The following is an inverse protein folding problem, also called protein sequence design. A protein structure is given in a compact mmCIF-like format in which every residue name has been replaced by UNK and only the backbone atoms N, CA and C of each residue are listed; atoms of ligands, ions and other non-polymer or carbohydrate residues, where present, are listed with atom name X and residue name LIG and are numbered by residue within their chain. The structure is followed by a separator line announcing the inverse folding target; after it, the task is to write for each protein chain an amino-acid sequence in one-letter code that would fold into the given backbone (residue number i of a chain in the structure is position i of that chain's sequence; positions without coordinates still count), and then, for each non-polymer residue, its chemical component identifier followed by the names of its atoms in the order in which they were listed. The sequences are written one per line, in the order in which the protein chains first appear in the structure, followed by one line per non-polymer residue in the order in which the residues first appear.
data_IF_667609743053
#
_entry.id   IF_667609743053
#
_cell.length_a   1.000
_cell.length_b   1.000
_cell.length_c   1.000
_cell.angle_alpha   90.00
_cell.angle_beta   90.00
_cell.angle_gamma   90.00
#
_symmetry.space_group_name_H-M   'P 1'
#
loop_
_entity.id
_entity.type
_entity.pdbx_description
1 polymer ?
#
# COMPACT_ATOMS: atom_id res chain seq x y z
N UNK A 1 2.38 29.38 -13.13
CA UNK A 1 2.91 27.49 -14.18
C UNK A 1 2.29 26.24 -14.16
N UNK A 2 1.84 26.10 -14.58
CA UNK A 2 0.66 25.00 -14.32
C UNK A 2 1.54 23.39 -14.80
N UNK A 3 1.55 23.00 -13.72
CA UNK A 3 2.68 21.75 -13.11
C UNK A 3 2.24 20.34 -13.91
N UNK A 4 0.90 20.69 -14.80
CA UNK A 4 0.08 19.26 -15.57
C UNK A 4 0.06 18.95 -16.48
N UNK A 5 0.99 19.67 -17.34
CA UNK A 5 1.40 18.19 -18.48
C UNK A 5 1.60 17.13 -18.32
N UNK A 6 0.87 15.77 -17.94
CA UNK A 6 0.89 14.57 -17.72
C UNK A 6 1.58 14.35 -19.08
N UNK A 7 2.70 14.17 -18.92
CA UNK A 7 3.68 13.18 -19.69
C UNK A 7 2.72 11.58 -19.90
N UNK A 8 1.72 11.68 -21.12
CA UNK A 8 1.07 10.55 -21.42
C UNK A 8 1.22 9.61 -22.27
N UNK A 9 2.08 8.85 -22.26
CA UNK A 9 2.16 7.75 -23.22
C UNK A 9 1.34 6.62 -23.42
N UNK A 10 0.39 6.64 -24.59
CA UNK A 10 -0.56 5.96 -25.42
C UNK A 10 -0.22 4.47 -25.72
N UNK A 11 -0.30 3.75 -25.16
CA UNK A 11 0.37 2.36 -25.76
C UNK A 11 -1.06 1.54 -26.31
N UNK A 12 -0.88 0.34 -27.32
CA UNK A 12 -1.80 -0.35 -27.50
C UNK A 12 -1.72 -1.49 -26.63
N UNK A 13 -2.26 -1.24 -25.46
CA UNK A 13 -2.39 -2.37 -24.37
C UNK A 13 -3.14 -1.80 -23.37
N UNK A 14 -3.97 -2.36 -22.20
CA UNK A 14 -3.82 -1.94 -21.29
C UNK A 14 -2.99 -2.16 -20.15
N UNK A 15 -2.95 -0.87 -19.03
CA UNK A 15 -2.24 -0.14 -18.47
C UNK A 15 -1.12 -1.38 -17.58
N UNK A 16 -1.84 -2.20 -16.84
CA UNK A 16 -1.97 -3.39 -16.47
C UNK A 16 -1.01 -4.67 -16.83
N UNK A 17 -1.11 -4.49 -18.21
CA UNK A 17 -0.37 -5.51 -19.58
C UNK A 17 0.75 -5.02 -19.88
N UNK A 18 1.17 -3.41 -19.36
CA UNK A 18 2.53 -2.95 -19.48
C UNK A 18 3.37 -3.71 -18.82
N UNK A 19 4.29 -4.18 -20.06
CA UNK A 19 5.92 -5.07 -18.75
C UNK A 19 6.83 -4.66 -19.04
N UNK A 20 8.02 -5.00 -17.97
CA UNK A 20 9.35 -4.29 -17.80
C UNK A 20 10.41 -5.24 -18.86
N UNK A 21 9.66 -6.20 -19.70
CA UNK A 21 10.15 -7.55 -19.71
C UNK A 21 10.38 -8.94 -18.62
N UNK A 22 10.24 -8.68 -17.54
CA UNK A 22 9.95 -9.58 -16.83
C UNK A 22 8.89 -9.81 -15.74
N UNK A 23 8.15 -8.42 -15.53
CA UNK A 23 6.83 -8.94 -14.71
C UNK A 23 5.55 -7.87 -15.59
N UNK A 24 4.67 -7.62 -15.59
CA UNK A 24 3.65 -6.87 -16.03
C UNK A 24 3.19 -5.99 -14.72
N UNK A 25 2.49 -4.85 -15.02
CA UNK A 25 2.32 -3.94 -13.65
C UNK A 25 0.98 -4.69 -13.10
N UNK A 26 0.29 -5.47 -13.52
CA UNK A 26 -0.96 -6.45 -12.74
C UNK A 26 0.17 -7.25 -11.97
N UNK A 27 1.39 -8.35 -12.46
CA UNK A 27 1.97 -9.32 -11.76
C UNK A 27 2.76 -8.19 -10.28
N UNK A 28 3.26 -7.03 -10.99
CA UNK A 28 4.03 -6.68 -9.67
C UNK A 28 2.85 -5.73 -9.00
N UNK A 29 1.89 -5.27 -8.81
CA UNK A 29 0.54 -5.11 -7.87
C UNK A 29 0.24 -6.22 -7.12
N UNK A 30 0.34 -7.57 -7.57
CA UNK A 30 -0.59 -8.92 -6.95
C UNK A 30 1.05 -9.33 -5.89
N UNK A 31 1.61 -8.94 -6.25
CA UNK A 31 3.18 -9.26 -5.56
C UNK A 31 3.07 -8.18 -4.56
N UNK A 32 3.23 -7.37 -4.75
CA UNK A 32 3.47 -6.04 -3.70
C UNK A 32 2.41 -6.12 -2.49
N UNK A 33 0.71 -6.44 -3.08
CA UNK A 33 -0.22 -7.00 -1.71
C UNK A 33 0.34 -8.04 -1.06
N UNK A 34 1.12 -9.35 -1.96
CA UNK A 34 0.83 -10.50 -1.08
C UNK A 34 1.93 -9.93 -0.20
N UNK A 35 3.52 -9.55 -0.53
CA UNK A 35 4.79 -9.64 0.13
C UNK A 35 4.52 -8.21 1.29
N UNK A 36 3.33 -7.22 1.36
CA UNK A 36 3.18 -6.51 2.29
C UNK A 36 2.38 -7.02 3.85
N UNK A 37 1.33 -8.04 2.77
CA UNK A 37 0.69 -8.49 4.02
C UNK A 37 1.22 -9.54 4.59
N UNK A 38 2.16 -10.28 4.03
CA UNK A 38 3.07 -11.64 4.77
C UNK A 38 4.15 -10.51 5.77
N UNK A 39 4.47 -9.86 5.30
CA UNK A 39 5.33 -8.44 6.02
C UNK A 39 4.50 -8.06 7.68
N UNK A 40 2.73 -8.01 7.46
CA UNK A 40 2.17 -7.00 8.27
C UNK A 40 1.80 -8.35 9.31
N UNK A 41 1.87 -9.76 8.56
CA UNK A 41 1.54 -10.93 9.43
C UNK A 41 2.38 -11.17 10.30
N UNK A 42 4.05 -11.17 9.74
CA UNK A 42 4.99 -11.55 10.70
C UNK A 42 5.20 -10.31 11.91
N UNK A 43 4.47 -9.18 11.52
CA UNK A 43 4.56 -8.03 12.29
C UNK A 43 3.40 -7.52 13.44
N UNK A 44 2.28 -8.48 13.75
CA UNK A 44 0.80 -7.96 13.82
C UNK A 44 1.09 -7.26 14.66
N UNK A 45 2.23 -6.91 15.74
CA UNK A 45 2.33 -5.72 16.78
C UNK A 45 2.55 -4.63 16.23
N UNK A 46 2.58 -4.36 14.56
CA UNK A 46 2.95 -3.16 14.25
C UNK A 46 1.93 -2.84 13.15
N UNK A 47 0.78 -3.93 13.34
CA UNK A 47 0.09 -3.67 11.83
C UNK A 47 -1.16 -3.80 12.30
N UNK A 48 -1.94 -2.78 11.12
CA UNK A 48 -3.19 -2.77 11.25
C UNK A 48 -3.66 -2.43 9.70
N UNK A 49 -5.57 -2.82 10.13
CA UNK A 49 -6.11 -2.58 8.81
C UNK A 49 -7.37 -1.72 8.94
N UNK A 50 -8.12 -1.26 7.66
CA UNK A 50 -8.79 -0.65 8.40
C UNK A 50 -9.98 0.20 6.50
N UNK A 51 -10.84 -0.53 6.59
CA UNK A 51 -11.92 0.11 5.59
C UNK A 51 -12.13 1.31 5.20
N UNK A 52 -12.18 2.05 6.07
CA UNK A 52 -12.69 3.79 6.36
C UNK A 52 -11.31 4.73 6.83
N UNK A 53 -11.14 5.82 6.12
CA UNK A 53 -10.05 6.67 6.29
C UNK A 53 -10.64 7.47 7.82
N UNK A 54 -9.47 8.21 8.43
CA UNK A 54 -9.72 9.09 9.60
C UNK A 54 -11.04 9.83 9.80
N UNK A 55 -11.24 10.26 8.59
CA UNK A 55 -12.63 11.15 8.29
C UNK A 55 -13.75 10.02 7.96
N UNK A 56 -13.92 9.07 7.94
CA UNK A 56 -14.48 7.81 7.77
C UNK A 56 -15.21 8.10 6.28
N UNK A 57 -14.44 8.66 5.71
CA UNK A 57 -14.36 7.92 3.73
C UNK A 57 -14.54 6.91 3.40
N UNK A 58 -14.65 6.31 2.70
CA UNK A 58 -14.22 4.72 2.40
C UNK A 58 -13.63 4.64 0.52
N UNK A 59 -12.76 4.21 0.17
CA UNK A 59 -12.52 4.31 -1.30
C UNK A 59 -13.27 3.43 -2.27
N UNK A 60 -13.44 3.79 -3.38
CA UNK A 60 -14.61 3.40 -4.37
C UNK A 60 -13.95 1.97 -5.13
N UNK A 61 -14.50 1.35 -4.84
CA UNK A 61 -14.53 -0.19 -5.00
C UNK A 61 -13.99 -0.89 -3.80
N UNK A 62 -14.18 -2.14 -3.88
CA UNK A 62 -14.04 -3.15 -2.43
C UNK A 62 -12.27 -2.96 -2.37
N UNK A 63 -11.95 -2.00 -1.75
CA UNK A 63 -10.33 -1.62 -1.09
C UNK A 63 -10.60 -1.48 0.64
N UNK A 64 -9.05 -1.67 1.28
CA UNK A 64 -9.14 -1.18 2.32
C UNK A 64 -7.46 -0.80 2.52
N UNK A 65 -7.42 0.19 3.21
CA UNK A 65 -6.12 0.74 4.05
C UNK A 65 -5.32 -0.46 4.79
N UNK A 66 -4.28 -0.81 4.61
CA UNK A 66 -3.50 -1.66 5.12
C UNK A 66 -2.09 -0.64 5.39
N UNK A 67 -1.76 -0.60 7.33
CA UNK A 67 -0.73 0.06 7.45
C UNK A 67 0.36 -0.50 8.25
N UNK A 68 1.60 0.07 9.03
CA UNK A 68 2.51 -0.03 9.79
C UNK A 68 2.90 0.90 10.38
N UNK A 69 2.83 1.12 11.77
CA UNK A 69 3.67 1.99 12.92
C UNK A 69 5.23 1.67 12.44
N UNK A 70 5.90 2.17 11.94
CA UNK A 70 7.35 1.74 12.11
C UNK A 70 8.40 2.68 12.98
N UNK A 71 9.52 2.33 14.04
CA UNK A 71 10.16 3.38 14.45
C UNK A 71 11.05 4.73 13.37
N UNK A 72 10.79 4.04 11.68
CA UNK A 72 11.00 4.84 10.95
C UNK A 72 10.13 5.75 10.48
N UNK A 73 9.07 5.58 10.58
CA UNK A 73 7.86 6.04 10.28
C UNK A 73 6.37 4.98 9.61
N UNK A 74 5.12 5.78 9.26
CA UNK A 74 4.45 5.12 8.73
C UNK A 74 4.42 4.40 7.93
N UNK A 75 4.13 3.30 7.43
CA UNK A 75 3.61 2.97 6.08
C UNK A 75 2.34 2.40 5.23
N UNK A 76 2.16 2.71 4.90
CA UNK A 76 0.55 2.71 4.13
C UNK A 76 0.27 2.39 2.63
N UNK A 77 -0.42 1.30 2.18
CA UNK A 77 -0.43 0.65 1.26
C UNK A 77 -2.39 0.58 1.21
N UNK A 78 -2.56 1.00 0.42
CA UNK A 78 -4.64 0.53 -0.62
C UNK A 78 -4.08 -1.00 -1.29
N UNK A 79 -4.97 -1.71 -0.57
CA UNK A 79 -4.92 -3.47 -1.17
C UNK A 79 -6.69 -3.66 -1.09
N UNK A 80 -6.65 -4.69 -2.37
CA UNK A 80 -7.89 -5.20 -2.51
C UNK A 80 -8.55 -5.99 -1.44
N UNK A 81 -10.02 -5.67 -1.50
CA UNK A 81 -10.42 -6.61 -0.17
C UNK A 81 -10.68 -7.77 -0.56
N UNK A 82 -10.44 -8.55 -1.46
CA UNK A 82 -10.34 -10.15 -1.69
C UNK A 82 -9.09 -10.39 -1.01
N UNK A 83 -8.14 -9.62 -0.87
CA UNK A 83 -7.32 -9.73 0.64
C UNK A 83 -7.29 -9.91 1.80
N UNK A 84 -8.37 -9.23 2.27
CA UNK A 84 -9.04 -8.25 3.57
C UNK A 84 -8.74 -9.63 4.79
N UNK A 85 -9.06 -11.06 4.47
CA UNK A 85 -9.08 -12.10 5.51
C UNK A 85 -7.43 -12.64 5.25
N UNK A 86 -6.87 -12.49 4.17
CA UNK A 86 -5.38 -12.32 4.26
C UNK A 86 -4.42 -11.83 5.12
N UNK A 87 -5.04 -10.56 5.66
CA UNK A 87 -4.50 -9.49 6.35
C UNK A 87 -4.90 -9.97 8.47
N UNK A 88 -4.05 -10.87 8.89
CA UNK A 88 -4.01 -11.09 10.08
C UNK A 88 -3.76 -10.19 10.99
N UNK A 89 -4.04 -8.86 11.06
CA UNK A 89 -3.92 -7.93 11.58
C UNK A 89 -4.73 -7.34 12.69
N UNK A 90 -4.63 -6.15 13.73
CA UNK A 90 -5.48 -5.80 14.09
C UNK A 90 -6.67 -4.74 13.07
N UNK A 91 -7.84 -5.54 13.33
CA UNK A 91 -8.60 -4.51 12.50
C UNK A 91 -9.12 -2.53 13.44
N UNK A 92 -8.80 -1.87 12.65
CA UNK A 92 -9.30 -0.36 12.92
C UNK A 92 -10.53 -0.08 12.19
N UNK A 93 -11.80 0.74 13.39
CA UNK A 93 -12.80 1.00 12.80
C UNK A 93 -12.34 2.00 11.56
N UNK A 94 -11.54 3.18 12.25
CA UNK A 94 -11.19 4.24 11.31
C UNK A 94 -9.11 4.03 11.20
N UNK A 95 -8.66 4.90 9.84
CA UNK A 95 -7.79 4.39 9.63
C UNK A 95 -7.25 5.70 10.30
N UNK A 96 -5.96 5.76 11.11
CA UNK A 96 -4.99 6.72 11.67
C UNK A 96 -5.04 7.78 10.85
N UNK A 97 -4.79 9.50 11.02
CA UNK A 97 -4.25 10.64 10.44
C UNK A 97 -3.54 10.14 9.49
N UNK A 98 -3.17 10.85 8.00
CA UNK A 98 -2.57 10.12 7.03
C UNK A 98 -1.67 11.41 7.28
N UNK A 99 -0.16 10.86 7.60
CA UNK A 99 0.76 12.25 7.47
C UNK A 99 1.41 12.64 6.14
N UNK A 100 0.64 12.42 5.03
CA UNK A 100 1.30 13.17 4.04
C UNK A 100 2.50 12.08 3.63
N UNK A 101 3.41 10.88 3.56
CA UNK A 101 4.00 10.61 3.13
C UNK A 101 4.16 10.06 1.72
N UNK A 102 5.05 10.41 0.70
CA UNK A 102 5.35 9.92 -0.78
C UNK A 102 5.82 8.72 -0.50
N UNK A 103 5.80 8.45 -2.26
CA UNK A 103 6.32 6.94 -2.44
C UNK A 103 8.04 6.81 -1.97
N UNK A 104 8.63 8.06 -2.49
CA UNK A 104 9.81 7.77 -1.84
C UNK A 104 9.76 8.09 -0.31
N UNK A 105 9.22 8.21 0.52
CA UNK A 105 9.14 8.32 2.22
C UNK A 105 9.05 6.87 2.64
N UNK A 106 7.48 5.97 2.00
CA UNK A 106 7.74 4.54 2.15
C UNK A 106 9.38 3.40 1.97
N UNK A 107 9.79 3.93 0.74
CA UNK A 107 11.26 3.47 0.51
C UNK A 107 12.03 3.61 1.39
N UNK A 108 12.44 4.87 2.23
CA UNK A 108 13.48 5.53 2.84
C UNK A 108 12.75 4.71 4.34
N UNK A 109 11.70 4.41 4.76
CA UNK A 109 11.39 4.35 6.19
C UNK A 109 11.44 2.62 6.16
N UNK A 110 10.93 2.23 5.02
CA UNK A 110 11.12 0.56 4.95
C UNK A 110 12.47 0.16 4.88
N UNK A 111 13.66 0.83 4.20
CA UNK A 111 14.64 0.80 3.84
C UNK A 111 16.01 0.65 4.97
N UNK A 112 15.36 1.57 5.89
CA UNK A 112 16.05 2.14 7.28
C UNK A 112 15.23 1.50 8.58
N UNK A 113 14.27 0.51 8.12
CA UNK A 113 13.53 -0.23 9.29
C UNK A 113 14.63 -1.51 9.73
N UNK A 114 15.24 -1.75 10.61
CA UNK A 114 15.99 -2.52 11.31
C UNK A 114 15.19 -3.34 12.57
N UNK A 115 15.10 -4.76 11.67
CA UNK A 115 14.07 -5.62 13.37
C UNK A 115 15.28 -5.90 14.09
N UNK A 116 14.69 -5.34 15.39
CA UNK A 116 15.48 -6.10 16.67
C UNK A 116 15.00 -7.67 16.39
N UNK A 117 16.02 -8.64 16.90
CA UNK A 117 15.81 -9.77 16.73
C UNK A 117 15.19 -10.38 18.22
#
# INVERSE_FOLDING_TARGET
MNVYERNVLILPCPVGKVSDGFHTFDELYEHRHILFIKLMNCRPDKSWKSRKHEDGSVYEGDWFVAGMCLPTGDVTYHLEGKYWDMAKVQEHEFAPPWDGHTAEDVLNRLSNWEQSI
#
